data_IF_035979863214
#
_entry.id   IF_035979863214
#
_cell.length_a   1.000
_cell.length_b   1.000
_cell.length_c   1.000
_cell.angle_alpha   90.00
_cell.angle_beta   90.00
_cell.angle_gamma   90.00
#
_symmetry.space_group_name_H-M   'P 1'
#
loop_
_entity.id
_entity.type
_entity.pdbx_description
1 polymer ?
#
# COMPACT_ATOMS: atom_id res chain seq x y z
N UNK A 1 -32.22 -23.11 -11.00
CA UNK A 1 -31.14 -23.42 -9.97
C UNK A 1 -29.25 -23.12 -10.78
N UNK A 2 -29.09 -21.95 -10.01
CA UNK A 2 -27.41 -21.05 -9.88
C UNK A 2 -26.51 -22.62 -9.92
N UNK A 3 -26.05 -23.08 -10.62
CA UNK A 3 -24.99 -23.90 -10.37
C UNK A 3 -23.64 -22.96 -9.50
N UNK A 4 -23.68 -23.54 -8.39
CA UNK A 4 -22.99 -23.13 -7.28
C UNK A 4 -21.21 -23.43 -7.61
N UNK A 5 -20.73 -23.21 -8.03
CA UNK A 5 -19.34 -23.03 -8.73
C UNK A 5 -18.59 -23.06 -7.21
N UNK A 6 -17.93 -23.88 -6.63
CA UNK A 6 -17.16 -24.57 -5.61
C UNK A 6 -15.77 -23.94 -6.27
N UNK A 7 -14.91 -23.08 -5.14
CA UNK A 7 -13.42 -22.26 -5.23
C UNK A 7 -12.85 -23.81 -6.04
N UNK A 8 -12.07 -23.78 -6.74
CA UNK A 8 -11.12 -24.67 -7.41
C UNK A 8 -9.79 -24.56 -7.10
N UNK A 9 -8.95 -25.60 -6.59
CA UNK A 9 -7.40 -25.21 -6.53
C UNK A 9 -6.66 -24.23 -7.42
N UNK A 10 -7.56 -24.21 -8.09
CA UNK A 10 -6.36 -23.39 -9.15
C UNK A 10 -6.54 -22.13 -9.05
N UNK A 11 -8.30 -21.77 -8.85
CA UNK A 11 -8.79 -20.24 -8.51
C UNK A 11 -7.99 -19.70 -7.32
N UNK A 12 -7.83 -20.70 -6.00
CA UNK A 12 -7.46 -20.51 -4.91
C UNK A 12 -5.79 -20.02 -4.98
N UNK A 13 -5.34 -20.42 -5.49
CA UNK A 13 -3.63 -20.70 -5.80
C UNK A 13 -3.41 -19.21 -6.44
N UNK A 14 -4.06 -18.84 -7.94
CA UNK A 14 -3.88 -17.56 -8.25
C UNK A 14 -4.77 -15.97 -7.51
N UNK A 15 -5.72 -16.70 -6.78
CA UNK A 15 -6.27 -15.42 -6.02
C UNK A 15 -4.88 -14.87 -4.49
N UNK A 16 -4.19 -16.08 -4.06
CA UNK A 16 -3.51 -16.53 -3.00
C UNK A 16 -1.94 -15.21 -4.23
N UNK A 17 -1.88 -15.82 -5.26
CA UNK A 17 -0.67 -15.05 -6.22
C UNK A 17 -0.70 -14.22 -5.86
N UNK A 18 -1.82 -13.35 -6.25
CA UNK A 18 -2.16 -11.97 -6.35
C UNK A 18 -2.37 -11.16 -5.12
N UNK A 19 -2.74 -11.86 -4.32
CA UNK A 19 -2.59 -11.08 -2.76
C UNK A 19 -1.32 -11.13 -2.21
N UNK A 20 -0.31 -12.08 -2.45
CA UNK A 20 1.01 -11.65 -2.53
C UNK A 20 1.61 -10.54 -2.70
N UNK A 21 1.83 -10.74 -4.22
CA UNK A 21 1.97 -9.87 -4.87
C UNK A 21 1.41 -7.91 -4.49
N UNK A 22 0.20 -8.06 -4.11
CA UNK A 22 -0.05 -7.15 -3.69
C UNK A 22 0.93 -6.44 -2.67
N UNK A 23 1.05 -7.22 -1.36
CA UNK A 23 1.56 -7.38 0.07
C UNK A 23 2.72 -6.90 -0.40
N UNK A 24 3.36 -7.72 -1.54
CA UNK A 24 4.71 -7.19 -1.68
C UNK A 24 4.96 -5.74 -2.43
N UNK A 25 4.19 -5.23 -2.75
CA UNK A 25 4.40 -4.35 -3.68
C UNK A 25 4.55 -2.80 -1.73
N UNK A 26 3.44 -3.30 -0.99
CA UNK A 26 3.38 -1.99 -0.19
C UNK A 26 4.80 -1.81 0.51
N UNK A 27 5.73 -2.81 0.94
CA UNK A 27 6.92 -1.93 1.67
C UNK A 27 7.43 -0.75 0.10
N UNK A 28 7.57 -1.02 -0.83
CA UNK A 28 7.87 -0.10 -2.00
C UNK A 28 7.27 1.22 -1.91
N UNK A 29 5.94 1.19 -1.40
CA UNK A 29 4.96 2.52 -1.30
C UNK A 29 5.56 3.00 -0.15
N UNK A 30 5.68 2.34 1.20
CA UNK A 30 5.87 2.81 2.70
C UNK A 30 7.47 3.29 2.42
N UNK A 31 8.49 2.63 1.68
CA UNK A 31 9.90 3.46 2.02
C UNK A 31 9.50 4.70 1.15
N UNK A 32 8.65 4.92 0.68
CA UNK A 32 8.68 6.70 -0.23
C UNK A 32 8.21 7.78 0.55
N UNK A 33 7.19 7.03 1.60
CA UNK A 33 6.86 8.26 2.51
C UNK A 33 7.66 8.47 4.32
N UNK A 34 7.64 7.00 4.80
CA UNK A 34 8.63 6.98 5.93
C UNK A 34 10.25 5.80 6.09
N UNK A 35 10.48 5.86 6.99
CA UNK A 35 11.81 4.75 7.07
C UNK A 35 11.24 3.01 7.44
N UNK A 36 11.75 2.67 7.27
CA UNK A 36 11.59 1.16 7.82
C UNK A 36 11.51 1.08 9.06
N UNK A 37 10.64 0.19 9.96
CA UNK A 37 10.50 0.07 10.95
C UNK A 37 11.63 -1.06 11.73
N UNK A 38 12.79 -0.64 13.31
CA UNK A 38 13.47 -1.78 13.52
C UNK A 38 14.86 -1.60 13.02
N UNK A 39 14.97 -0.26 12.46
CA UNK A 39 16.11 0.14 11.93
C UNK A 39 17.15 0.26 13.12
N UNK A 40 18.71 -0.06 13.45
CA UNK A 40 18.99 0.33 14.30
C UNK A 40 20.08 1.42 14.13
N UNK A 41 20.95 2.80 15.01
CA UNK A 41 20.96 3.55 15.04
C UNK A 41 21.16 4.95 14.28
N UNK A 42 21.08 6.21 13.75
CA UNK A 42 20.38 6.92 13.69
C UNK A 42 20.57 7.08 12.30
N UNK A 43 19.14 7.03 11.67
CA UNK A 43 19.03 6.53 10.02
C UNK A 43 18.26 7.93 10.00
N UNK A 44 18.60 8.64 8.40
CA UNK A 44 18.43 9.97 7.99
C UNK A 44 17.91 9.79 6.59
N UNK A 45 17.07 9.90 5.85
CA UNK A 45 16.72 9.51 4.84
C UNK A 45 15.93 10.71 4.07
N UNK A 46 16.56 11.91 3.35
CA UNK A 46 16.01 13.58 3.02
C UNK A 46 15.22 13.52 1.90
N UNK A 47 15.16 12.19 1.31
CA UNK A 47 14.47 11.95 0.26
C UNK A 47 12.96 11.54 0.63
N UNK A 48 12.64 11.31 1.59
CA UNK A 48 11.14 10.95 2.39
C UNK A 48 10.50 11.81 2.21
N UNK A 49 9.42 11.44 2.55
CA UNK A 49 7.90 12.36 2.40
C UNK A 49 8.36 12.89 3.56
N UNK A 50 8.36 12.14 4.71
CA UNK A 50 8.48 12.50 6.19
C UNK A 50 9.45 13.37 6.37
N UNK A 51 10.56 13.67 6.02
CA UNK A 51 11.95 14.20 6.09
C UNK A 51 11.57 15.42 5.58
N UNK A 52 10.66 15.06 4.34
CA UNK A 52 10.26 16.97 3.28
C UNK A 52 9.85 17.58 4.22
N UNK A 53 8.64 16.81 5.08
CA UNK A 53 7.24 17.59 5.73
C UNK A 53 7.89 18.11 6.77
N UNK A 54 8.78 17.28 7.79
CA UNK A 54 9.84 17.94 8.78
C UNK A 54 10.58 19.07 8.72
N UNK A 55 11.03 19.11 7.07
CA UNK A 55 12.20 20.28 6.99
C UNK A 55 11.35 21.55 6.30
N UNK A 56 10.27 21.11 5.67
CA UNK A 56 8.84 22.16 5.78
C UNK A 56 8.61 22.97 6.86
N UNK A 57 8.05 22.28 8.04
CA UNK A 57 7.94 22.55 8.90
C UNK A 57 9.01 23.57 9.72
N UNK A 58 10.01 23.30 9.49
CA UNK A 58 11.15 23.54 10.23
C UNK A 58 11.16 25.53 9.44
N UNK A 59 10.83 25.23 7.83
CA UNK A 59 11.20 26.76 7.54
C UNK A 59 10.06 27.87 7.23
N UNK A 60 8.45 27.18 7.75
CA UNK A 60 7.59 27.73 8.25
C UNK A 60 7.71 28.46 9.40
N UNK A 61 7.96 27.82 10.21
CA UNK A 61 8.32 27.99 11.75
C UNK A 61 9.78 29.04 12.22
N UNK A 62 10.34 29.15 11.34
CA UNK A 62 11.63 30.13 10.90
C UNK A 62 11.47 31.41 10.37
N UNK A 63 10.19 31.45 9.84
CA UNK A 63 9.37 32.69 9.49
C UNK A 63 8.86 33.78 10.28
N UNK A 64 9.33 35.02 10.05
CA UNK A 64 9.05 35.94 11.22
C UNK A 64 7.47 36.37 10.50
N UNK A 65 6.56 35.94 10.82
CA UNK A 65 5.05 35.87 10.48
C UNK A 65 4.74 35.18 9.13
N UNK A 66 4.07 35.31 8.08
CA UNK A 66 4.21 34.58 6.95
C UNK A 66 5.06 33.76 6.20
N UNK A 67 4.94 32.53 5.67
CA UNK A 67 5.97 31.91 5.02
C UNK A 67 6.73 33.23 3.73
N UNK A 68 8.08 32.77 4.34
CA UNK A 68 9.10 33.82 3.19
C UNK A 68 9.97 33.29 2.23
N UNK A 69 10.29 33.53 1.57
CA UNK A 69 10.25 32.96 -0.10
C UNK A 69 10.66 31.29 -0.13
N UNK A 70 11.81 31.37 0.89
CA UNK A 70 12.40 29.88 1.39
C UNK A 70 11.55 28.73 1.29
N UNK A 71 10.52 29.26 2.60
CA UNK A 71 9.50 28.47 3.18
C UNK A 71 8.70 28.12 2.29
N UNK A 72 7.78 29.44 1.17
CA UNK A 72 7.13 29.04 -0.17
C UNK A 72 7.47 28.00 -0.54
N UNK A 73 9.11 28.14 -1.50
CA UNK A 73 9.64 27.03 -2.11
C UNK A 73 9.48 25.50 -1.20
N UNK A 74 9.94 25.32 -0.71
CA UNK A 74 9.61 24.26 0.56
C UNK A 74 8.45 23.68 0.25
N UNK A 75 7.57 24.41 0.71
CA UNK A 75 5.93 24.02 0.70
C UNK A 75 5.52 24.00 -0.56
N UNK A 76 6.21 24.28 -1.71
CA UNK A 76 5.72 23.77 -3.34
C UNK A 76 6.66 22.91 -3.36
N UNK A 77 7.48 22.36 -3.07
CA UNK A 77 8.26 20.83 -2.84
C UNK A 77 7.42 19.87 -2.40
N UNK A 78 7.00 20.08 -1.41
CA UNK A 78 6.44 19.30 -0.04
C UNK A 78 4.83 18.87 -1.03
N UNK A 79 4.42 19.83 -1.41
CA UNK A 79 2.95 19.26 -2.41
C UNK A 79 3.24 18.75 -3.07
N UNK A 80 4.10 18.83 -4.21
CA UNK A 80 4.37 17.90 -5.64
C UNK A 80 4.99 16.54 -4.53
N UNK A 81 5.89 16.35 -3.79
CA UNK A 81 6.14 15.26 -3.55
C UNK A 81 4.81 14.38 -2.65
N UNK A 82 3.67 15.42 -2.20
CA UNK A 82 2.88 14.57 -1.65
C UNK A 82 1.53 14.09 -2.92
N UNK A 83 1.44 15.11 -4.06
CA UNK A 83 0.69 14.89 -5.11
C UNK A 83 1.80 13.09 -5.74
N UNK A 84 2.60 13.26 -5.70
CA UNK A 84 3.14 11.84 -6.25
C UNK A 84 2.91 10.72 -5.82
N UNK A 85 2.99 10.76 -4.11
CA UNK A 85 2.55 9.65 -3.85
C UNK A 85 1.20 9.28 -3.47
N UNK A 86 0.58 10.64 -3.26
CA UNK A 86 -1.18 10.30 -3.92
C UNK A 86 -1.41 9.43 -5.14
N UNK A 87 -0.60 9.78 -5.83
CA UNK A 87 -0.34 9.37 -7.56
C UNK A 87 -0.37 7.86 -7.44
N UNK A 88 0.82 7.47 -6.52
CA UNK A 88 1.06 6.33 -6.51
C UNK A 88 0.11 5.45 -5.73
N UNK A 89 -0.38 6.11 -5.05
CA UNK A 89 -1.26 4.90 -3.93
C UNK A 89 -2.82 4.70 -4.94
N UNK A 90 -3.37 6.07 -5.74
CA UNK A 90 -4.20 5.78 -6.43
C UNK A 90 -4.35 4.67 -7.33
N UNK A 91 -2.65 4.86 -8.20
CA UNK A 91 -2.66 3.67 -9.21
C UNK A 91 -2.79 2.48 -8.46
N UNK A 92 -2.15 1.88 -7.33
CA UNK A 92 -2.18 1.06 -7.05
C UNK A 92 -3.58 0.40 -6.44
N UNK A 93 -4.40 1.08 -6.09
CA UNK A 93 -5.78 1.04 -6.31
C UNK A 93 -6.59 0.56 -6.78
N UNK A 94 -6.44 1.35 -8.05
CA UNK A 94 -6.93 1.47 -9.42
C UNK A 94 -6.74 0.11 -10.23
N UNK A 95 -5.29 -0.27 -10.08
CA UNK A 95 -4.45 -1.59 -11.03
C UNK A 95 -4.61 -2.75 -10.36
N UNK A 96 -3.45 -2.65 -9.18
CA UNK A 96 -3.08 -4.25 -8.57
C UNK A 96 -4.03 -4.77 -7.33
N UNK A 97 -4.83 -3.54 -6.81
CA UNK A 97 -6.22 -4.15 -5.81
C UNK A 97 -7.27 -3.89 -6.66
N UNK A 98 -7.52 -3.33 -7.56
CA UNK A 98 -8.71 -3.94 -8.41
C UNK A 98 -9.26 -5.25 -9.16
N UNK A 99 -7.56 -5.72 -9.45
CA UNK A 99 -7.34 -7.00 -10.48
C UNK A 99 -7.79 -8.21 -8.91
N UNK A 100 -7.08 -7.75 -8.02
CA UNK A 100 -7.72 -8.66 -6.86
C UNK A 100 -8.89 -8.48 -6.50
N UNK A 101 -9.67 -7.63 -5.55
CA UNK A 101 -10.83 -7.10 -5.90
C UNK A 101 -11.48 -8.23 -6.81
N UNK A 102 -11.63 -8.25 -7.69
CA UNK A 102 -12.57 -8.63 -8.99
C UNK A 102 -12.38 -9.88 -8.57
N UNK A 103 -11.11 -10.64 -8.80
CA UNK A 103 -11.11 -12.25 -8.73
C UNK A 103 -11.44 -13.03 -7.21
N UNK A 104 -11.54 -11.98 -6.30
CA UNK A 104 -12.01 -12.41 -4.73
C UNK A 104 -13.61 -12.16 -4.67
N UNK A 105 -14.21 -11.35 -5.17
CA UNK A 105 -16.01 -10.98 -5.45
C UNK A 105 -16.30 -12.25 -5.66
N UNK A 106 -15.68 -12.68 -7.14
CA UNK A 106 -16.64 -13.67 -7.49
C UNK A 106 -16.41 -15.27 -7.05
N UNK A 107 -15.53 -15.52 -6.20
CA UNK A 107 -15.54 -16.54 -4.94
C UNK A 107 -16.66 -16.87 -4.17
N UNK A 108 -17.39 -17.58 -4.06
CA UNK A 108 -17.94 -17.90 -2.78
C UNK A 108 -17.18 -18.57 -2.25
N UNK A 109 -16.88 -18.31 -0.72
CA UNK A 109 -16.16 -19.37 0.31
C UNK A 109 -16.90 -20.35 0.70
N UNK A 110 -16.63 -21.34 0.61
CA UNK A 110 -17.52 -22.58 1.28
C UNK A 110 -17.32 -22.31 2.55
N UNK A 111 -18.18 -22.01 3.79
CA UNK A 111 -17.44 -22.14 5.01
C UNK A 111 -17.32 -23.32 5.86
N UNK A 112 -17.88 -24.46 5.17
CA UNK A 112 -17.26 -25.86 5.14
C UNK A 112 -16.18 -26.49 4.29
N UNK A 113 -15.95 -27.81 5.17
CA UNK A 113 -14.62 -28.42 4.54
C UNK A 113 -15.09 -29.06 3.42
N UNK A 114 -15.00 -29.85 2.45
CA UNK A 114 -15.28 -31.23 1.95
C UNK A 114 -15.56 -32.37 2.58
N UNK A 115 -16.01 -33.02 2.68
CA UNK A 115 -16.39 -33.98 3.73
C UNK A 115 -15.36 -35.45 2.97
N UNK A 116 -14.68 -35.96 3.87
CA UNK A 116 -14.30 -36.80 3.46
C UNK A 116 -14.27 -37.99 4.08
N UNK A 117 -14.59 -39.39 3.48
CA UNK A 117 -15.35 -40.25 4.05
C UNK A 117 -14.11 -40.67 4.85
N UNK A 118 -14.17 -41.71 5.78
CA UNK A 118 -13.51 -42.32 6.56
C UNK A 118 -13.52 -43.93 6.15
N UNK A 119 -12.14 -44.67 5.60
CA UNK A 119 -12.34 -45.91 5.66
C UNK A 119 -11.64 -46.89 6.34
N UNK A 120 -12.14 -47.34 6.57
CA UNK A 120 -12.10 -49.02 7.39
C UNK A 120 -10.57 -49.51 6.43
N UNK A 121 -9.68 -49.80 6.90
CA UNK A 121 -8.25 -50.93 6.99
C UNK A 121 -8.98 -52.12 7.21
#
# INVERSE_FOLDING_TARGET
MAASHPVNPGMKKEITKLGKSLQGSLPALEKRYMMPEGLKGIQSNPGLLSSTLWQTSGYIEASDGAPNQTARIMMEKARKDVANIVSDINRLFQENFAAYQQKVEVVQFSLFKAFEPIKME
#
